data_IF_365218413520
#
_entry.id   IF_365218413520
#
_cell.length_a   1.000
_cell.length_b   1.000
_cell.length_c   1.000
_cell.angle_alpha   90.00
_cell.angle_beta   90.00
_cell.angle_gamma   90.00
#
_symmetry.space_group_name_H-M   'P 1'
#
loop_
_entity.id
_entity.type
_entity.pdbx_description
1 polymer ?
#
# COMPACT_ATOMS: atom_id res chain seq x y z
N UNK A 1 15.13 -13.80 10.56
CA UNK A 1 16.68 -13.22 10.60
C UNK A 1 16.77 -11.44 10.14
N UNK A 2 15.93 -10.93 9.31
CA UNK A 2 15.68 -9.61 8.88
C UNK A 2 15.45 -8.84 9.87
N UNK A 3 14.32 -9.16 11.00
CA UNK A 3 14.15 -8.11 12.04
C UNK A 3 15.13 -7.54 12.87
N UNK A 4 16.13 -8.29 13.15
CA UNK A 4 17.75 -8.79 13.80
C UNK A 4 17.99 -7.23 13.46
N UNK A 5 18.58 -7.74 12.13
CA UNK A 5 19.49 -7.03 11.36
C UNK A 5 18.63 -5.28 11.32
N UNK A 6 17.66 -4.80 11.01
CA UNK A 6 17.03 -3.88 10.98
C UNK A 6 17.56 -2.78 11.94
N UNK A 7 16.97 -3.73 13.76
CA UNK A 7 17.10 -3.41 14.60
C UNK A 7 19.19 -2.93 14.76
N UNK A 8 19.67 -3.88 14.77
CA UNK A 8 20.75 -3.97 14.76
C UNK A 8 21.69 -2.80 13.83
N UNK A 9 21.02 -2.37 12.60
CA UNK A 9 21.52 -1.46 11.71
C UNK A 9 20.37 -0.02 12.35
N UNK A 10 19.65 -0.03 13.04
CA UNK A 10 18.79 1.17 13.53
C UNK A 10 18.14 2.08 12.89
N UNK A 11 17.60 0.98 11.66
CA UNK A 11 16.19 1.83 10.80
C UNK A 11 15.40 1.91 11.33
N UNK A 12 15.26 3.82 11.01
CA UNK A 12 14.01 4.50 10.93
C UNK A 12 12.67 3.71 10.16
N UNK A 13 13.23 3.37 9.62
CA UNK A 13 11.77 3.13 8.45
C UNK A 13 12.58 2.01 7.62
N UNK A 14 11.85 1.24 7.55
CA UNK A 14 11.62 -0.28 6.71
C UNK A 14 10.37 -0.73 5.86
N UNK A 15 10.88 -0.84 4.34
CA UNK A 15 9.83 -1.75 3.71
C UNK A 15 9.74 -2.77 3.93
N UNK A 16 8.67 -3.40 3.97
CA UNK A 16 8.44 -5.10 4.33
C UNK A 16 7.59 -5.38 3.24
N UNK A 17 7.96 -5.90 2.39
CA UNK A 17 7.56 -6.64 1.24
C UNK A 17 7.33 -8.50 1.81
N UNK A 18 5.26 -8.69 1.36
CA UNK A 18 5.22 -9.89 2.03
C UNK A 18 5.38 -11.06 0.82
N UNK A 19 6.25 -11.99 1.15
CA UNK A 19 6.06 -12.97 0.23
C UNK A 19 4.98 -13.41 -0.43
N UNK A 20 4.04 -14.49 0.13
CA UNK A 20 2.81 -15.24 -0.27
C UNK A 20 1.43 -14.92 0.82
N UNK A 21 0.34 -14.13 -0.04
CA UNK A 21 -0.85 -13.62 0.65
C UNK A 21 -0.36 -12.87 1.19
N UNK A 22 -1.22 -12.90 2.65
CA UNK A 22 -1.03 -11.24 3.30
C UNK A 22 -1.01 -11.57 5.12
N UNK A 23 -2.22 -12.57 5.27
CA UNK A 23 -2.57 -12.46 6.13
C UNK A 23 -1.70 -13.90 7.33
N UNK A 24 -1.06 -14.73 6.58
CA UNK A 24 -0.12 -15.86 7.17
C UNK A 24 1.47 -15.41 6.85
N UNK A 25 1.47 -14.65 6.69
CA UNK A 25 2.75 -13.87 6.11
C UNK A 25 3.75 -13.55 7.36
N UNK A 26 4.84 -13.70 7.37
CA UNK A 26 5.84 -13.46 8.54
C UNK A 26 6.49 -11.89 8.73
N UNK A 27 5.99 -11.38 7.63
CA UNK A 27 6.03 -9.82 7.85
C UNK A 27 5.04 -9.12 8.15
N UNK A 28 3.67 -10.57 8.53
CA UNK A 28 2.38 -10.02 9.37
C UNK A 28 2.29 -9.96 10.59
N UNK A 29 3.48 -9.88 11.30
CA UNK A 29 3.50 -9.77 12.47
C UNK A 29 3.69 -8.30 13.29
N UNK A 30 4.00 -7.43 11.88
CA UNK A 30 4.32 -5.81 12.66
C UNK A 30 2.52 -5.68 13.00
N UNK A 31 2.59 -5.11 14.44
CA UNK A 31 1.23 -4.99 15.06
C UNK A 31 0.68 -3.92 13.95
N UNK A 32 1.81 -2.57 14.22
CA UNK A 32 1.21 -1.17 13.82
C UNK A 32 2.05 -1.13 12.87
N UNK A 33 1.55 -1.32 11.40
CA UNK A 33 2.46 -0.67 10.11
C UNK A 33 1.80 0.99 10.19
N UNK A 34 2.84 1.60 9.84
CA UNK A 34 2.50 3.17 9.39
C UNK A 34 1.97 3.54 8.33
N UNK A 35 2.03 2.68 7.14
CA UNK A 35 1.68 2.91 5.97
C UNK A 35 1.17 1.28 5.37
N UNK A 36 0.48 1.06 4.31
CA UNK A 36 0.21 -0.52 3.65
C UNK A 36 -0.25 -0.29 2.16
N UNK A 37 0.74 -0.94 1.55
CA UNK A 37 1.03 -0.67 -0.09
C UNK A 37 0.31 -1.88 -0.68
N UNK A 38 -1.19 -2.33 -1.23
CA UNK A 38 -1.32 -3.34 -2.12
C UNK A 38 -1.06 -3.11 -3.75
N UNK A 39 -0.26 -3.42 -4.11
CA UNK A 39 -0.07 -3.44 -5.60
C UNK A 39 -0.03 -4.21 -6.62
N UNK A 40 -0.85 -4.85 -6.46
CA UNK A 40 -1.60 -5.78 -7.21
C UNK A 40 -2.11 -6.87 -6.69
N UNK A 41 -3.64 -7.11 -7.22
CA UNK A 41 -4.74 -8.65 -7.34
C UNK A 41 -4.55 -9.46 -8.45
N UNK A 42 -4.06 -10.56 -7.95
CA UNK A 42 -3.97 -11.57 -9.41
C UNK A 42 -4.55 -12.96 -9.43
N UNK A 43 -4.39 -13.96 -10.21
CA UNK A 43 -4.26 -15.13 -10.27
C UNK A 43 -3.45 -16.01 -9.74
N UNK A 44 -2.40 -15.48 -8.54
CA UNK A 44 -1.30 -15.98 -8.09
C UNK A 44 -1.14 -17.39 -7.06
N UNK A 45 -0.77 -17.97 -6.86
CA UNK A 45 -0.37 -19.25 -5.87
C UNK A 45 -1.87 -19.82 -5.15
N UNK A 46 -2.52 -20.35 -6.56
CA UNK A 46 -3.89 -20.59 -6.08
C UNK A 46 -4.23 -21.65 -5.34
N UNK A 47 -3.29 -22.53 -5.18
CA UNK A 47 -2.85 -24.00 -4.20
C UNK A 47 -3.24 -23.49 -2.69
N UNK A 48 -2.85 -21.97 -2.50
CA UNK A 48 -2.82 -21.22 -0.64
C UNK A 48 -3.53 -20.49 -0.56
N UNK A 49 -4.26 -19.01 -1.96
CA UNK A 49 -4.68 -18.50 -1.79
C UNK A 49 -6.24 -18.28 -1.72
N UNK A 50 -6.39 -19.16 -2.36
CA UNK A 50 -7.88 -19.30 -2.96
C UNK A 50 -7.95 -19.49 -4.54
N UNK A 51 -8.80 -19.81 -5.28
CA UNK A 51 -9.27 -19.54 -6.86
C UNK A 51 -9.70 -18.91 -7.68
N UNK A 52 -10.51 -17.85 -6.63
CA UNK A 52 -10.76 -16.76 -6.90
C UNK A 52 -9.81 -15.28 -6.60
N UNK A 53 -9.85 -14.40 -7.71
CA UNK A 53 -9.53 -12.99 -7.08
C UNK A 53 -10.16 -12.03 -5.50
N UNK A 54 -11.04 -12.32 -4.77
CA UNK A 54 -11.81 -12.10 -4.10
C UNK A 54 -11.04 -13.07 -2.75
N UNK A 55 -10.60 -14.16 -2.99
CA UNK A 55 -10.22 -15.22 -2.10
C UNK A 55 -8.77 -14.70 -1.65
N UNK A 56 -8.18 -14.52 -3.20
CA UNK A 56 -6.41 -14.05 -3.14
C UNK A 56 -6.68 -12.44 -1.88
N UNK A 57 -7.62 -11.44 -2.53
CA UNK A 57 -7.44 -10.52 -1.95
C UNK A 57 -8.14 -10.50 -0.64
N UNK A 58 -8.91 -11.20 0.07
CA UNK A 58 -8.84 -11.35 1.38
C UNK A 58 -7.79 -11.69 2.36
N UNK A 59 -6.88 -12.53 1.62
CA UNK A 59 -5.55 -13.01 2.07
C UNK A 59 -4.92 -11.94 2.19
N UNK A 60 -4.88 -11.13 1.33
CA UNK A 60 -3.43 -9.78 1.46
C UNK A 60 -4.31 -8.92 2.40
N UNK A 61 -4.96 -8.83 2.26
CA UNK A 61 -6.10 -7.31 2.98
C UNK A 61 -5.66 -7.38 4.24
N UNK A 62 -5.23 -8.82 4.87
CA UNK A 62 -5.39 -9.02 6.08
C UNK A 62 -4.10 -8.27 7.13
N UNK A 63 -3.15 -7.43 6.07
CA UNK A 63 -2.42 -6.70 6.43
C UNK A 63 -2.59 -5.39 6.93
N UNK A 64 -3.67 -5.35 6.22
CA UNK A 64 -4.34 -4.09 6.78
C UNK A 64 -4.96 -3.56 8.25
N UNK A 65 -3.81 -2.94 9.32
CA UNK A 65 -4.44 -3.11 10.73
C UNK A 65 -4.73 -1.99 11.51
N UNK A 66 -5.30 -1.73 12.16
CA UNK A 66 -5.92 -0.58 13.30
C UNK A 66 -4.52 0.45 13.08
N UNK A 67 -4.41 1.52 13.17
CA UNK A 67 -3.79 2.68 13.41
C UNK A 67 -2.97 3.00 12.43
N UNK A 68 -2.92 2.61 10.97
CA UNK A 68 -2.73 2.82 9.86
C UNK A 68 -2.80 3.78 9.59
N UNK A 69 -1.91 4.81 9.27
CA UNK A 69 -1.70 6.27 8.64
C UNK A 69 -2.49 6.19 6.86
N UNK A 70 -2.25 5.43 6.54
CA UNK A 70 -2.75 4.99 5.18
C UNK A 70 -2.63 3.75 4.01
N UNK A 71 -3.68 3.25 3.45
CA UNK A 71 -4.03 1.73 3.06
C UNK A 71 -3.57 2.26 1.70
N UNK A 72 -2.92 2.43 0.83
CA UNK A 72 -2.20 2.87 -0.56
C UNK A 72 -3.20 1.42 -1.72
N UNK A 73 -4.23 1.78 -2.54
CA UNK A 73 -4.83 0.30 -3.35
C UNK A 73 -4.16 0.82 -5.05
N UNK A 74 -3.36 -0.30 -5.47
CA UNK A 74 -3.38 -0.16 -7.04
C UNK A 74 -4.74 -0.58 -7.76
N UNK A 75 -4.99 -0.19 -8.89
CA UNK A 75 -6.04 -0.58 -9.96
C UNK A 75 -6.31 -1.77 -10.05
N UNK A 76 -5.70 -2.84 -9.78
CA UNK A 76 -6.26 -3.92 -9.42
C UNK A 76 -6.90 -4.56 -8.16
N UNK A 77 -6.62 -3.54 -7.32
CA UNK A 77 -7.64 -3.28 -5.93
C UNK A 77 -8.69 -3.20 -5.51
N UNK A 78 -9.37 -2.49 -6.69
CA UNK A 78 -10.71 -1.77 -6.43
C UNK A 78 -11.45 -1.57 -7.79
N UNK A 79 -10.87 -2.33 -9.33
CA UNK A 79 -11.14 -2.28 -10.55
C UNK A 79 -12.87 -3.10 -10.47
N UNK A 80 -11.90 -4.26 -9.56
CA UNK A 80 -13.33 -5.16 -9.72
C UNK A 80 -13.98 -5.13 -8.07
N UNK A 81 -15.31 -4.85 -8.17
CA UNK A 81 -16.11 -4.93 -6.84
C UNK A 81 -16.09 -5.64 -5.94
N UNK A 82 -15.91 -6.93 -5.97
CA UNK A 82 -15.46 -8.26 -5.23
C UNK A 82 -14.38 -8.50 -4.89
N UNK A 83 -13.32 -7.93 -5.38
CA UNK A 83 -11.73 -7.69 -5.19
C UNK A 83 -11.93 -6.49 -4.29
N UNK A 84 -12.60 -5.40 -4.23
CA UNK A 84 -12.25 -4.01 -3.44
C UNK A 84 -12.93 -4.31 -2.20
N UNK A 85 -14.56 -5.10 -2.15
CA UNK A 85 -15.15 -5.93 -0.95
C UNK A 85 -14.34 -6.01 -0.08
N UNK A 86 -13.07 -6.62 -0.32
CA UNK A 86 -12.34 -7.35 0.27
C UNK A 86 -11.60 -6.46 1.40
N UNK A 87 -10.79 -5.51 0.53
CA UNK A 87 -10.13 -4.59 1.68
C UNK A 87 -11.07 -3.47 2.20
N UNK A 88 -12.31 -2.94 1.66
CA UNK A 88 -13.26 -1.84 2.79
C UNK A 88 -13.66 -2.55 3.64
N UNK A 89 -13.89 -4.16 3.61
CA UNK A 89 -14.19 -5.03 4.82
C UNK A 89 -13.36 -4.50 5.95
N UNK A 90 -12.08 -5.29 5.56
CA UNK A 90 -11.19 -5.45 6.75
C UNK A 90 -10.13 -4.36 7.01
N UNK A 91 -10.56 -2.80 5.85
CA UNK A 91 -10.27 -1.97 6.54
C UNK A 91 -11.01 -0.91 7.79
N UNK A 92 -12.98 -0.97 7.20
CA UNK A 92 -13.75 -0.90 7.95
C UNK A 92 -13.19 -1.57 9.18
N UNK A 93 -12.97 -3.07 9.44
CA UNK A 93 -13.74 -3.22 10.78
C UNK A 93 -11.82 -3.18 11.35
N UNK A 94 -11.08 -2.71 10.98
CA UNK A 94 -10.48 -1.98 12.05
C UNK A 94 -10.18 -0.61 12.04
N UNK A 95 -11.67 -0.06 11.51
CA UNK A 95 -11.42 1.87 11.59
C UNK A 95 -10.52 2.59 10.87
N UNK A 96 -10.17 1.88 9.50
CA UNK A 96 -8.86 2.50 8.67
C UNK A 96 -9.65 2.76 7.30
N UNK A 97 -11.20 3.28 6.87
CA UNK A 97 -11.56 3.06 6.31
C UNK A 97 -11.41 4.40 5.24
N UNK A 98 -11.04 5.39 5.95
CA UNK A 98 -11.02 6.88 5.87
C UNK A 98 -9.48 6.99 5.07
N UNK A 99 -8.91 5.66 5.62
CA UNK A 99 -7.50 6.04 4.91
C UNK A 99 -6.85 5.17 3.57
N UNK A 100 -8.27 4.88 3.26
CA UNK A 100 -8.14 4.31 2.00
C UNK A 100 -7.12 5.30 0.65
N UNK A 101 -6.57 5.41 -0.22
CA UNK A 101 -6.35 5.96 -1.12
C UNK A 101 -5.56 4.98 -2.44
N UNK A 102 -6.77 5.25 -3.24
CA UNK A 102 -6.82 4.83 -5.06
C UNK A 102 -5.66 5.12 -5.76
N UNK A 103 -4.82 4.44 -6.07
CA UNK A 103 -4.31 5.12 -6.91
C UNK A 103 -4.79 4.87 -8.59
N UNK A 104 -4.61 6.21 -9.40
CA UNK A 104 -5.12 6.04 -10.47
C UNK A 104 -4.54 5.24 -11.64
N UNK A 105 -5.99 4.68 -12.27
CA UNK A 105 -4.86 3.58 -13.59
C UNK A 105 -4.43 4.36 -14.39
N UNK A 106 -3.12 3.45 -14.93
CA UNK A 106 -2.17 3.78 -16.06
C UNK A 106 -1.66 2.32 -16.54
N UNK A 107 -1.88 2.87 -18.16
CA UNK A 107 -0.89 2.34 -19.68
C UNK A 107 0.36 1.99 -18.53
N UNK A 108 1.35 2.17 -18.10
CA UNK A 108 2.42 2.12 -17.79
C UNK A 108 2.27 1.58 -16.20
N UNK A 109 2.97 0.57 -15.79
CA UNK A 109 3.59 0.27 -14.72
C UNK A 109 4.40 0.82 -13.59
N UNK A 110 5.10 1.23 -14.05
CA UNK A 110 6.38 2.23 -13.36
C UNK A 110 5.80 3.47 -13.51
N UNK A 111 4.44 4.19 -13.54
CA UNK A 111 4.14 5.25 -13.13
C UNK A 111 2.83 4.83 -12.11
N UNK A 112 2.48 3.52 -12.10
CA UNK A 112 1.41 3.46 -11.21
C UNK A 112 2.46 3.01 -9.70
N UNK A 113 3.62 2.20 -10.30
CA UNK A 113 4.85 1.99 -8.84
C UNK A 113 5.24 3.33 -8.31
N UNK A 114 5.60 4.74 -9.29
CA UNK A 114 5.67 5.75 -8.66
C UNK A 114 4.69 6.17 -7.93
N UNK A 115 3.21 6.42 -8.22
CA UNK A 115 2.21 7.28 -7.69
C UNK A 115 1.84 6.02 -6.30
N UNK A 116 2.32 4.97 -6.07
CA UNK A 116 1.88 3.87 -4.88
C UNK A 116 2.97 5.35 -4.09
N UNK A 117 4.84 4.65 -4.67
CA UNK A 117 5.66 5.09 -3.66
C UNK A 117 4.90 6.67 -3.36
N UNK A 118 4.87 7.71 -3.86
CA UNK A 118 4.40 8.94 -3.74
C UNK A 118 3.48 9.27 -2.82
N UNK A 119 2.50 8.14 -2.97
CA UNK A 119 1.09 8.38 -2.04
C UNK A 119 1.61 7.84 -0.76
N UNK A 120 2.45 6.96 -0.53
CA UNK A 120 2.87 6.35 0.47
C UNK A 120 3.67 7.12 1.72
N UNK A 121 4.88 7.89 0.79
CA UNK A 121 5.58 8.59 1.47
C UNK A 121 4.48 10.11 2.24
N UNK A 122 3.23 10.50 1.08
CA UNK A 122 2.52 11.62 1.59
C UNK A 122 2.09 10.88 3.16
N UNK A 123 1.36 9.86 2.60
CA UNK A 123 0.36 8.96 3.95
C UNK A 123 1.52 9.48 5.08
N UNK A 124 2.86 9.15 5.18
CA UNK A 124 3.40 8.77 6.30
C UNK A 124 4.48 10.13 6.75
N UNK A 125 4.67 10.86 6.19
CA UNK A 125 4.76 12.40 6.04
C UNK A 125 3.62 13.47 6.84
N UNK A 126 3.21 13.02 7.18
CA UNK A 126 1.22 13.76 7.22
C UNK A 126 1.30 15.31 6.66
N UNK A 127 2.12 15.38 5.73
CA UNK A 127 1.52 16.30 4.80
C UNK A 127 0.54 15.73 3.32
N UNK A 128 -0.76 16.38 4.13
CA UNK A 128 -2.01 16.17 2.87
C UNK A 128 -0.87 17.16 1.55
N UNK A 129 -0.84 16.61 0.50
CA UNK A 129 -0.86 17.39 -0.68
C UNK A 129 -2.32 17.51 -1.21
N UNK A 130 -2.52 19.01 -1.12
CA UNK A 130 -4.57 19.10 -1.54
C UNK A 130 -4.38 18.72 -3.42
N UNK A 131 -5.07 18.18 -3.43
CA UNK A 131 -4.63 18.22 -4.91
C UNK A 131 -5.71 19.26 -5.60
N UNK A 132 -4.99 20.23 -5.96
CA UNK A 132 -5.24 21.83 -6.72
C UNK A 132 -6.46 21.08 -7.83
N UNK A 133 -7.73 21.74 -7.35
CA UNK A 133 -8.62 22.71 -8.54
C UNK A 133 -7.38 24.39 -8.62
N UNK A 134 -7.50 24.25 -9.96
CA UNK A 134 -7.38 25.59 -10.74
C UNK A 134 -7.28 26.54 -10.15
N UNK A 135 -5.70 26.53 -9.94
CA UNK A 135 -5.18 27.95 -10.15
C UNK A 135 -3.32 27.99 -9.73
N UNK A 136 -2.48 27.86 -10.97
CA UNK A 136 -1.10 28.35 -10.39
C UNK A 136 -0.52 29.12 -9.26
N UNK A 137 0.17 28.62 -8.35
CA UNK A 137 1.94 28.74 -9.10
C UNK A 137 2.73 27.27 -8.38
N UNK A 138 3.05 26.33 -9.34
CA UNK A 138 3.96 25.26 -9.55
C UNK A 138 4.69 24.62 -8.69
N UNK A 139 4.07 23.59 -8.09
CA UNK A 139 5.20 22.79 -7.04
C UNK A 139 6.22 22.26 -7.11
N UNK A 140 7.62 23.08 -6.93
CA UNK A 140 8.66 23.12 -7.21
C UNK A 140 8.99 21.15 -6.26
N UNK A 141 9.08 20.58 -6.70
CA UNK A 141 10.18 19.67 -6.62
C UNK A 141 10.42 18.35 -5.68
N UNK A 142 9.18 17.47 -5.41
CA UNK A 142 9.65 16.41 -4.96
C UNK A 142 9.77 15.08 -6.20
N UNK A 143 9.94 15.54 -7.15
CA UNK A 143 10.73 14.36 -8.20
C UNK A 143 11.89 14.90 -8.90
N UNK A 144 12.27 15.50 -8.25
CA UNK A 144 13.90 16.37 -8.64
C UNK A 144 14.64 15.56 -7.28
N UNK A 145 13.96 15.75 -6.61
CA UNK A 145 14.45 15.78 -5.08
C UNK A 145 14.51 14.33 -4.62
N UNK A 146 14.22 12.83 -5.66
CA UNK A 146 14.20 11.87 -5.51
C UNK A 146 15.04 11.18 -6.25
N UNK A 147 14.73 12.04 -7.42
CA UNK A 147 16.27 11.58 -8.60
C UNK A 147 17.59 11.96 -8.14
N UNK A 148 18.39 12.92 -7.21
CA UNK A 148 19.19 13.08 -6.71
C UNK A 148 20.15 12.38 -5.35
N UNK A 149 19.44 11.49 -5.06
CA UNK A 149 19.97 10.27 -4.62
C UNK A 149 20.64 8.77 -5.80
N UNK A 150 20.45 8.70 -6.78
CA UNK A 150 21.18 8.03 -7.70
C UNK A 150 22.97 8.57 -8.00
#
# INVERSE_FOLDING_TARGET
>A
MAFLEFRDQKCKYVVLECGVGGRLDATNIVKEPLCVALTSVGLDHTDKLGETLPEIAGEKAMVIKKGVKGVVLSPTCYTDPEVFSKFESQATAVGALDMIHKIPASDDINEINTSIVLKVLECISGTLLESSDSDSPQPGNLKEQLLQVQ
#
